data_IF_240373801683
#
_entry.id   IF_240373801683
#
_cell.length_a   1.000
_cell.length_b   1.000
_cell.length_c   1.000
_cell.angle_alpha   90.00
_cell.angle_beta   90.00
_cell.angle_gamma   90.00
#
_symmetry.space_group_name_H-M   'P 1'
#
loop_
_entity.id
_entity.type
_entity.pdbx_description
1 polymer ?
#
# COMPACT_ATOMS: atom_id res chain seq x y z
N UNK A 1 88.01 10.50 14.99
CA UNK A 1 86.62 10.24 15.80
C UNK A 1 85.45 10.69 14.19
N UNK A 2 85.90 11.19 13.16
CA UNK A 2 84.96 11.31 12.08
C UNK A 2 84.92 10.00 10.84
N UNK A 3 85.91 9.14 10.72
CA UNK A 3 85.90 8.23 10.13
C UNK A 3 84.62 7.08 10.78
N UNK A 4 84.67 7.04 11.81
CA UNK A 4 83.73 6.41 12.73
C UNK A 4 82.26 6.92 11.92
N UNK A 5 81.72 8.01 12.17
CA UNK A 5 80.69 8.89 11.88
C UNK A 5 80.45 8.84 10.43
N UNK A 6 80.71 8.38 9.55
CA UNK A 6 80.76 7.85 8.07
C UNK A 6 80.58 6.66 8.13
N UNK A 7 80.62 5.87 8.88
CA UNK A 7 80.32 4.55 8.70
C UNK A 7 79.16 4.34 9.00
N UNK A 8 78.92 4.94 10.29
CA UNK A 8 77.31 4.94 10.71
C UNK A 8 76.26 5.45 10.08
N UNK A 9 76.58 6.60 9.08
CA UNK A 9 75.63 7.02 8.22
C UNK A 9 75.37 6.04 7.05
N UNK A 10 76.34 5.25 6.74
CA UNK A 10 75.85 4.30 5.43
C UNK A 10 75.40 3.50 5.87
N UNK A 11 75.50 2.75 7.35
CA UNK A 11 74.54 1.80 7.55
C UNK A 11 72.59 2.09 8.19
N UNK A 12 72.54 3.29 7.94
CA UNK A 12 71.72 3.94 8.76
C UNK A 12 70.92 4.11 7.13
N UNK A 13 71.70 4.45 5.58
CA UNK A 13 71.25 4.73 4.44
C UNK A 13 70.78 3.04 3.84
N UNK A 14 71.30 2.37 3.96
CA UNK A 14 71.19 0.75 3.66
C UNK A 14 70.03 -0.14 4.42
N UNK A 15 69.73 0.19 5.13
CA UNK A 15 68.43 -0.21 6.11
C UNK A 15 67.19 0.30 5.93
N UNK A 16 66.89 1.23 5.12
CA UNK A 16 66.00 1.93 4.97
C UNK A 16 65.30 1.35 3.71
N UNK A 17 66.18 0.32 2.96
CA UNK A 17 65.91 -0.44 1.38
C UNK A 17 65.52 -1.54 1.84
N UNK A 18 65.26 -2.06 2.74
CA UNK A 18 65.07 -3.87 3.12
C UNK A 18 63.57 -4.00 2.80
N UNK A 19 62.70 -2.87 2.96
CA UNK A 19 61.39 -3.10 3.15
C UNK A 19 60.76 -3.63 1.71
N UNK A 20 61.30 -4.77 1.15
CA UNK A 20 60.66 -5.17 0.15
C UNK A 20 59.00 -5.32 0.02
N UNK A 21 58.64 -5.17 -1.72
CA UNK A 21 57.58 -5.35 -1.97
C UNK A 21 57.06 -6.28 -1.10
N UNK A 22 55.69 -6.19 -0.36
CA UNK A 22 54.71 -6.75 -0.04
C UNK A 22 54.20 -7.87 -1.15
N UNK A 23 54.64 -9.56 -0.86
CA UNK A 23 53.94 -10.04 -1.96
C UNK A 23 52.89 -10.00 -2.32
N UNK A 24 52.46 -9.39 -3.19
CA UNK A 24 51.04 -9.80 -3.67
C UNK A 24 50.96 -10.76 -3.84
N UNK A 25 49.71 -11.65 -3.89
CA UNK A 25 49.25 -12.98 -3.85
C UNK A 25 48.75 -12.79 -5.45
N UNK A 26 49.27 -13.84 -6.04
CA UNK A 26 49.36 -14.10 -7.07
C UNK A 26 47.29 -13.76 -7.83
N UNK A 27 47.52 -12.59 -8.78
CA UNK A 27 45.93 -11.82 -9.25
C UNK A 27 45.09 -12.70 -9.49
N UNK A 28 45.64 -14.05 -9.87
CA UNK A 28 44.97 -15.23 -10.44
C UNK A 28 44.53 -16.40 -9.52
N UNK A 29 45.29 -15.86 -8.65
CA UNK A 29 44.75 -17.15 -7.18
C UNK A 29 43.56 -16.56 -5.77
N UNK A 30 44.16 -14.73 -6.17
CA UNK A 30 42.81 -14.10 -5.97
C UNK A 30 41.74 -14.24 -6.50
N UNK A 31 41.72 -14.25 -7.79
CA UNK A 31 40.34 -14.58 -8.45
C UNK A 31 39.56 -15.35 -8.58
N UNK A 32 40.03 -16.84 -8.67
CA UNK A 32 39.72 -18.04 -8.20
C UNK A 32 39.24 -18.15 -6.93
N UNK A 33 39.64 -17.81 -5.97
CA UNK A 33 39.37 -17.83 -4.65
C UNK A 33 38.13 -16.59 -4.38
N UNK A 34 37.84 -15.73 -5.17
CA UNK A 34 36.41 -14.93 -4.94
C UNK A 34 35.28 -15.39 -5.82
N UNK A 35 36.03 -15.99 -7.00
CA UNK A 35 34.97 -16.78 -7.91
C UNK A 35 34.53 -18.01 -7.02
N UNK A 36 34.94 -18.76 -6.09
CA UNK A 36 34.79 -19.53 -5.47
C UNK A 36 33.70 -19.18 -4.30
N UNK A 37 34.50 -18.12 -3.65
CA UNK A 37 33.71 -17.24 -2.76
C UNK A 37 32.20 -17.33 -2.90
N UNK A 38 32.02 -16.83 -4.42
CA UNK A 38 30.71 -15.95 -5.01
C UNK A 38 29.80 -17.23 -5.42
N UNK A 39 30.36 -18.18 -5.91
CA UNK A 39 29.83 -19.34 -6.15
C UNK A 39 28.88 -20.09 -5.14
N UNK A 40 30.06 -20.38 -3.73
CA UNK A 40 29.29 -20.55 -2.48
C UNK A 40 28.48 -19.78 -1.74
N UNK A 41 28.57 -18.51 -1.98
CA UNK A 41 27.24 -17.57 -1.49
C UNK A 41 26.34 -17.44 -2.44
N UNK A 42 26.35 -17.46 -3.51
CA UNK A 42 25.29 -17.73 -4.67
C UNK A 42 24.06 -19.23 -4.47
N UNK A 43 25.28 -20.11 -4.10
CA UNK A 43 24.19 -21.29 -3.77
C UNK A 43 23.68 -21.12 -2.55
N UNK A 44 24.58 -20.62 -1.29
CA UNK A 44 23.65 -20.83 0.08
C UNK A 44 22.33 -19.59 -0.39
N UNK A 45 22.16 -18.73 -1.31
CA UNK A 45 20.97 -17.69 -0.95
C UNK A 45 20.06 -18.31 -1.93
N UNK A 46 20.70 -19.08 -2.86
CA UNK A 46 19.53 -19.69 -3.68
C UNK A 46 18.58 -21.16 -2.89
N UNK A 47 19.20 -21.48 -1.95
CA UNK A 47 18.69 -22.81 -1.08
C UNK A 47 18.17 -21.76 0.19
N UNK A 48 18.39 -20.60 0.76
CA UNK A 48 17.71 -19.71 1.14
C UNK A 48 16.00 -19.33 0.68
N UNK A 49 16.13 -18.72 -0.12
CA UNK A 49 15.42 -18.19 -1.25
C UNK A 49 14.44 -19.40 -1.43
N UNK A 50 14.66 -20.70 -2.06
CA UNK A 50 14.06 -21.67 -2.12
C UNK A 50 12.92 -22.34 -0.61
N UNK A 51 13.80 -22.11 0.35
CA UNK A 51 13.49 -22.70 1.36
C UNK A 51 11.75 -21.82 1.80
N UNK A 52 12.12 -20.41 1.54
CA UNK A 52 11.08 -18.85 2.32
C UNK A 52 10.28 -18.70 0.98
N UNK A 53 10.54 -19.35 -0.28
CA UNK A 53 9.39 -19.55 -1.10
C UNK A 53 8.58 -20.89 -1.20
N UNK A 54 9.11 -22.05 -0.40
CA UNK A 54 8.23 -23.01 -0.24
C UNK A 54 7.47 -22.79 0.97
N UNK A 55 8.26 -22.20 2.14
CA UNK A 55 7.23 -22.29 3.42
C UNK A 55 6.22 -21.47 3.58
N UNK A 56 6.34 -19.61 2.22
CA UNK A 56 5.08 -19.53 1.62
C UNK A 56 4.33 -20.00 1.17
N UNK A 57 4.49 -20.56 0.33
CA UNK A 57 3.71 -21.49 -0.56
C UNK A 57 2.83 -22.88 0.57
N UNK A 58 3.86 -23.29 1.10
CA UNK A 58 2.46 -23.98 1.84
C UNK A 58 1.83 -23.52 2.84
N UNK A 59 2.08 -21.84 3.46
CA UNK A 59 1.45 -21.54 4.28
C UNK A 59 0.26 -20.40 3.48
N UNK A 60 0.52 -20.34 2.31
CA UNK A 60 -0.43 -19.02 1.46
C UNK A 60 -1.79 -19.95 0.78
N UNK A 61 -1.60 -21.35 0.81
CA UNK A 61 -2.59 -21.72 0.47
C UNK A 61 -4.11 -22.47 1.04
N UNK A 62 -4.03 -21.90 2.51
CA UNK A 62 -5.42 -22.02 3.39
C UNK A 62 -6.09 -21.10 2.22
N UNK A 63 -6.68 -21.82 1.07
CA UNK A 63 -7.91 -21.51 0.37
C UNK A 63 -8.82 -20.94 1.44
N UNK A 64 -8.93 -19.54 1.88
CA UNK A 64 -10.17 -19.21 2.03
C UNK A 64 -11.40 -19.03 1.12
N UNK A 65 -12.35 -20.42 0.98
CA UNK A 65 -13.02 -19.44 -0.06
C UNK A 65 -14.47 -18.88 0.40
N UNK A 66 -13.91 -17.46 -0.09
CA UNK A 66 -14.18 -16.16 0.31
C UNK A 66 -15.20 -16.18 -1.34
N UNK A 67 -16.64 -16.63 -1.37
CA UNK A 67 -16.96 -16.02 -2.41
C UNK A 67 -17.17 -14.89 -2.62
N UNK A 68 -17.17 -14.40 -3.99
CA UNK A 68 -17.05 -12.59 -4.23
C UNK A 68 -18.19 -12.46 -4.37
N UNK A 69 -18.70 -11.67 -3.22
CA UNK A 69 -20.23 -11.17 -3.25
C UNK A 69 -20.45 -10.17 -3.99
N UNK A 70 -21.58 -10.22 -4.92
CA UNK A 70 -21.78 -8.70 -5.67
C UNK A 70 -22.59 -7.78 -5.00
N UNK A 71 -21.97 -6.72 -5.06
CA UNK A 71 -22.42 -4.93 -4.20
C UNK A 71 -23.84 -4.99 -4.62
N UNK A 72 -24.55 -5.19 -4.15
CA UNK A 72 -26.12 -4.54 -4.47
C UNK A 72 -25.98 -2.63 -4.83
N UNK A 73 -26.31 -2.97 -6.34
CA UNK A 73 -26.16 -1.41 -6.76
C UNK A 73 -27.81 -0.80 -6.62
N UNK A 74 -27.33 0.35 -5.71
CA UNK A 74 -28.50 1.13 -5.47
C UNK A 74 -28.60 2.70 -6.46
N UNK A 75 -29.30 3.08 -7.12
CA UNK A 75 -29.07 3.85 -8.21
C UNK A 75 -29.71 5.32 -7.17
N UNK A 76 -29.89 5.40 -5.85
CA UNK A 76 -30.22 6.30 -5.03
C UNK A 76 -29.03 6.56 -4.43
N UNK A 77 -28.05 5.45 -4.33
CA UNK A 77 -27.04 6.35 -3.03
C UNK A 77 -25.83 7.13 -4.39
N UNK A 78 -25.88 7.25 -5.60
CA UNK A 78 -25.18 8.13 -6.28
C UNK A 78 -25.84 9.38 -6.61
N UNK A 79 -26.92 9.98 -6.02
CA UNK A 79 -27.33 11.30 -6.37
C UNK A 79 -27.19 11.57 -5.17
N UNK A 80 -26.41 12.75 -4.61
CA UNK A 80 -26.25 13.98 -3.60
C UNK A 80 -27.51 14.70 -3.71
N UNK A 81 -28.18 15.16 -2.70
CA UNK A 81 -28.83 16.17 -2.83
C UNK A 81 -28.64 16.66 -1.51
N UNK A 82 -29.33 18.32 -1.61
CA UNK A 82 -29.30 19.68 -0.49
C UNK A 82 -31.17 19.87 -0.55
N UNK A 83 -31.53 19.44 0.75
CA UNK A 83 -33.42 20.40 0.70
C UNK A 83 -33.26 20.91 2.25
N UNK A 84 -33.86 22.20 2.15
CA UNK A 84 -34.42 22.51 3.06
C UNK A 84 -35.95 22.72 3.15
N UNK A 85 -36.35 22.21 4.08
CA UNK A 85 -38.06 22.79 4.15
C UNK A 85 -38.56 22.47 6.09
N UNK A 86 -39.80 23.90 5.77
CA UNK A 86 -39.96 24.07 7.19
C UNK A 86 -41.60 24.24 6.94
N UNK A 87 -42.39 23.27 8.27
CA UNK A 87 -43.75 22.75 7.84
C UNK A 87 -44.22 22.78 6.23
N UNK A 88 -43.70 21.83 5.81
CA UNK A 88 -43.80 21.17 4.38
C UNK A 88 -44.43 19.98 4.07
N UNK A 89 -45.35 19.35 3.25
CA UNK A 89 -46.18 18.23 3.41
C UNK A 89 -45.38 17.36 2.84
N UNK A 90 -45.33 16.10 2.88
CA UNK A 90 -43.96 15.08 2.82
C UNK A 90 -44.12 14.79 1.37
N UNK A 91 -45.16 14.90 0.36
CA UNK A 91 -45.50 14.90 -1.12
C UNK A 91 -44.84 16.06 -1.99
N UNK A 92 -44.24 17.13 -1.26
CA UNK A 92 -44.00 18.36 -2.19
C UNK A 92 -42.08 17.67 -1.91
N UNK A 93 -41.79 17.09 -0.99
CA UNK A 93 -40.73 16.83 -0.47
C UNK A 93 -40.35 15.47 -1.79
N UNK A 94 -41.49 14.41 -1.77
CA UNK A 94 -41.27 13.15 -2.34
C UNK A 94 -41.37 13.88 -4.20
N UNK A 95 -42.24 15.02 -4.24
CA UNK A 95 -41.90 15.45 -5.68
C UNK A 95 -40.86 15.90 -5.74
N UNK A 96 -40.14 16.96 -5.02
CA UNK A 96 -38.91 17.54 -5.45
C UNK A 96 -37.64 16.12 -5.55
N UNK A 97 -37.87 15.21 -4.64
CA UNK A 97 -36.89 14.70 -4.83
C UNK A 97 -37.24 13.72 -6.48
N UNK A 98 -37.87 13.18 -6.68
CA UNK A 98 -38.10 12.83 -8.22
C UNK A 98 -37.41 13.09 -8.98
N UNK A 99 -38.02 14.95 -9.05
CA UNK A 99 -37.09 15.54 -10.00
C UNK A 99 -35.65 15.76 -9.40
N UNK A 100 -35.16 15.76 -8.49
CA UNK A 100 -33.54 16.05 -8.35
C UNK A 100 -32.87 14.78 -8.94
N UNK A 101 -33.60 13.60 -8.82
CA UNK A 101 -32.56 12.49 -9.19
C UNK A 101 -33.25 11.42 -10.36
N UNK A 102 -34.03 12.43 -11.31
CA UNK A 102 -34.69 12.32 -12.83
C UNK A 102 -35.31 10.84 -13.01
N UNK A 103 -35.93 10.17 -11.87
CA UNK A 103 -36.48 9.33 -11.35
C UNK A 103 -38.22 9.23 -11.30
N UNK A 104 -38.87 8.61 -11.40
CA UNK A 104 -40.30 8.41 -11.06
C UNK A 104 -40.38 7.73 -9.63
N UNK A 105 -41.26 8.04 -8.55
CA UNK A 105 -41.51 7.81 -7.40
C UNK A 105 -43.44 7.84 -7.63
N UNK A 106 -43.47 6.14 -7.18
CA UNK A 106 -44.87 5.59 -6.90
C UNK A 106 -44.84 5.92 -5.41
N UNK A 107 -46.18 6.29 -5.27
CA UNK A 107 -46.71 6.33 -3.88
C UNK A 107 -47.86 5.20 -3.51
N UNK A 108 -47.54 5.12 -2.49
CA UNK A 108 -49.08 4.23 -2.09
C UNK A 108 -49.80 4.68 -2.14
N UNK A 109 -51.67 4.98 -2.23
CA UNK A 109 -52.80 5.60 -1.73
C UNK A 109 -52.77 5.89 -0.54
N UNK A 110 -52.30 4.95 0.48
CA UNK A 110 -52.54 4.95 2.16
C UNK A 110 -51.47 6.45 2.62
N UNK A 111 -50.15 6.39 1.88
CA UNK A 111 -49.34 7.63 1.97
C UNK A 111 -50.03 8.92 1.74
N UNK A 112 -50.93 9.18 1.20
CA UNK A 112 -51.55 10.52 0.14
C UNK A 112 -52.65 11.09 1.27
N UNK A 113 -53.36 10.12 2.17
CA UNK A 113 -54.33 10.43 3.34
C UNK A 113 -53.64 10.79 4.16
N UNK A 114 -52.12 10.55 4.78
CA UNK A 114 -51.38 10.84 5.87
C UNK A 114 -51.05 12.60 5.89
N UNK A 115 -51.44 13.64 6.50
CA UNK A 115 -51.65 14.88 6.37
C UNK A 115 -50.10 15.06 7.08
N UNK A 116 -49.40 14.47 6.82
CA UNK A 116 -47.70 14.64 7.24
C UNK A 116 -46.84 15.92 6.96
N UNK A 117 -47.15 16.82 7.65
CA UNK A 117 -46.17 17.81 7.80
C UNK A 117 -44.20 17.78 8.51
N UNK A 118 -43.80 17.80 7.84
CA UNK A 118 -42.34 17.79 7.82
C UNK A 118 -41.31 19.41 7.91
N UNK A 119 -40.41 18.90 9.17
CA UNK A 119 -39.28 20.59 8.52
C UNK A 119 -37.92 19.54 8.90
N UNK A 120 -37.08 19.66 7.81
CA UNK A 120 -35.98 19.00 7.93
C UNK A 120 -34.72 19.71 6.99
N UNK A 121 -33.74 19.56 7.15
CA UNK A 121 -32.69 19.75 6.81
C UNK A 121 -31.54 18.71 6.18
N UNK A 122 -31.08 19.01 4.92
CA UNK A 122 -30.07 17.77 4.42
C UNK A 122 -29.04 18.51 3.83
N UNK A 123 -28.02 18.44 4.00
CA UNK A 123 -27.32 19.02 3.31
C UNK A 123 -25.57 17.69 2.61
N UNK A 124 -25.69 17.85 1.46
CA UNK A 124 -24.95 16.63 0.85
C UNK A 124 -24.90 15.22 0.75
N UNK A 125 -26.32 14.76 1.30
CA UNK A 125 -26.64 13.64 1.42
C UNK A 125 -27.35 13.04 0.55
N UNK A 126 -27.02 11.60 0.06
CA UNK A 126 -27.46 10.61 -0.81
C UNK A 126 -28.66 10.86 -0.94
N UNK A 127 -29.64 10.49 -2.02
CA UNK A 127 -31.17 10.46 -2.38
C UNK A 127 -32.02 9.26 -1.64
N UNK A 128 -30.90 8.45 -1.32
CA UNK A 128 -31.38 7.59 -0.22
C UNK A 128 -31.63 7.30 0.87
N UNK A 129 -30.66 8.40 1.46
CA UNK A 129 -30.47 8.09 2.61
C UNK A 129 -31.42 9.56 2.74
N UNK A 130 -32.17 10.35 2.58
CA UNK A 130 -32.91 11.30 2.39
C UNK A 130 -34.52 10.40 2.74
N UNK A 131 -34.68 9.56 1.78
CA UNK A 131 -35.70 8.64 1.35
C UNK A 131 -35.90 8.05 2.99
N UNK A 132 -34.90 7.07 3.10
CA UNK A 132 -34.96 6.12 4.55
C UNK A 132 -35.77 6.77 5.75
N UNK A 133 -34.51 8.27 6.12
CA UNK A 133 -35.47 9.20 7.02
C UNK A 133 -36.73 9.79 7.21
N UNK A 134 -37.14 9.99 5.68
CA UNK A 134 -38.58 10.83 5.90
C UNK A 134 -39.67 9.30 6.09
N UNK A 135 -39.30 8.00 5.32
CA UNK A 135 -40.47 6.77 5.61
C UNK A 135 -40.39 6.09 6.76
N UNK A 136 -38.82 6.47 7.73
CA UNK A 136 -38.65 5.55 8.54
C UNK A 136 -39.32 6.25 9.44
#
# INVERSE_FOLDING_TARGET
>A
MSRLYLAWVIVLLVAGCATGPHQAKDPVQIHHQLQDKVKTGSDELARLQARMRSELQQKGMQKIEIEPVLPQYDPLEDHTVSFSMVDEPIQSLLYAMAKAVGMNIILDPAVKDETRRMTLHFEKVSAARVLREILG
#
